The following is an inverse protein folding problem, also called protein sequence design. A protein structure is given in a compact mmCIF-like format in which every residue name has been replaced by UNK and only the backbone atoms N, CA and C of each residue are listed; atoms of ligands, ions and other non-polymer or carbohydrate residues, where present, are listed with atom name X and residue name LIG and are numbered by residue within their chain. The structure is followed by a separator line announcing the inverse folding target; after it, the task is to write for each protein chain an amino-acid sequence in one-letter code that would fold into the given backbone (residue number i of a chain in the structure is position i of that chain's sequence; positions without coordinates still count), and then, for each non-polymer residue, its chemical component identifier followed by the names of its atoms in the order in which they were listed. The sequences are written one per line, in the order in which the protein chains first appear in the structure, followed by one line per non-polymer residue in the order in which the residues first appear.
data_IF_601382616101
#
_entry.id   IF_601382616101
#
_cell.length_a   1.000
_cell.length_b   1.000
_cell.length_c   1.000
_cell.angle_alpha   90.00
_cell.angle_beta   90.00
_cell.angle_gamma   90.00
#
_symmetry.space_group_name_H-M   'P 1'
#
loop_
_entity.id
_entity.type
_entity.pdbx_description
1 polymer ?
#
# COMPACT_ATOMS: atom_id res chain seq x y z
N UNK A 1 -11.64 20.54 0.10
CA UNK A 1 -11.16 18.96 -0.02
C UNK A 1 -10.45 19.62 -1.33
N UNK A 2 -8.82 19.79 -1.74
CA UNK A 2 -7.93 19.23 -2.36
C UNK A 2 -8.16 18.10 -3.21
N UNK A 3 -7.96 17.90 -4.21
CA UNK A 3 -7.89 16.76 -5.16
C UNK A 3 -6.34 16.00 -4.71
N UNK A 4 -5.45 16.87 -4.00
CA UNK A 4 -3.60 16.83 -4.01
C UNK A 4 -3.59 17.06 -2.70
N UNK A 5 -3.99 16.44 -1.70
CA UNK A 5 -3.57 16.10 -0.39
C UNK A 5 -2.59 14.92 -0.46
N UNK A 6 -1.59 15.16 0.90
CA UNK A 6 -0.52 13.93 1.24
C UNK A 6 -1.50 12.89 0.90
N UNK A 7 -2.52 12.31 2.09
CA UNK A 7 -3.52 11.55 2.06
C UNK A 7 -3.90 11.01 0.62
N UNK A 8 -4.28 11.32 -0.30
CA UNK A 8 -4.78 10.69 -1.62
C UNK A 8 -3.62 10.59 -1.94
N UNK A 9 -2.38 11.43 -2.29
CA UNK A 9 -1.52 10.73 -2.83
C UNK A 9 -0.53 9.53 -2.20
N UNK A 10 -1.06 9.74 -1.14
CA UNK A 10 -0.09 8.14 -0.36
C UNK A 10 -1.27 6.62 -0.82
N UNK A 11 -2.54 7.10 -0.68
CA UNK A 11 -3.44 6.06 -0.75
C UNK A 11 -3.78 5.90 -2.52
N UNK A 12 -3.65 6.52 -3.33
CA UNK A 12 -3.20 5.78 -4.25
C UNK A 12 -2.16 5.73 -5.32
N UNK A 13 -0.94 6.35 -4.72
CA UNK A 13 0.32 5.62 -4.46
C UNK A 13 0.49 4.23 -4.07
N UNK A 14 0.30 4.21 -2.97
CA UNK A 14 0.02 2.59 -2.34
C UNK A 14 -0.75 1.61 -3.08
N UNK A 15 -1.74 2.30 -3.44
CA UNK A 15 -3.06 1.03 -4.44
C UNK A 15 -2.74 0.87 -5.41
N UNK A 16 -1.60 1.90 -6.24
CA UNK A 16 -1.55 1.97 -7.42
C UNK A 16 0.18 1.14 -7.71
N UNK A 17 1.20 0.65 -6.35
CA UNK A 17 2.25 -0.12 -6.26
C UNK A 17 1.99 -0.89 -6.10
N UNK A 18 0.82 -1.50 -5.31
CA UNK A 18 0.16 -2.84 -5.03
C UNK A 18 -0.71 -3.78 -6.52
N UNK A 19 -1.63 -2.80 -7.03
CA UNK A 19 -1.85 -3.27 -8.37
C UNK A 19 -0.71 -3.48 -9.42
N UNK A 20 0.17 -2.67 -9.37
CA UNK A 20 1.34 -3.11 -10.02
C UNK A 20 2.05 -3.97 -9.79
N UNK A 21 2.44 -4.66 -8.66
CA UNK A 21 2.84 -5.79 -7.97
C UNK A 21 2.36 -7.26 -8.44
N UNK A 22 1.01 -6.78 -8.18
CA UNK A 22 -0.09 -7.98 -8.20
C UNK A 22 -0.64 -8.28 -9.69
N UNK A 23 -0.35 -7.65 -10.55
CA UNK A 23 -0.39 -7.95 -11.81
C UNK A 23 0.85 -8.63 -12.33
N UNK A 24 2.02 -8.08 -12.00
CA UNK A 24 3.26 -9.19 -12.64
C UNK A 24 3.11 -9.86 -11.94
N UNK A 25 2.47 -10.52 -10.66
CA UNK A 25 2.42 -12.05 -10.23
C UNK A 25 1.06 -12.86 -10.68
N UNK A 26 -0.05 -12.10 -11.32
CA UNK A 26 -0.88 -12.71 -11.22
C UNK A 26 -0.83 -13.42 -13.36
N UNK A 27 0.20 -12.20 -14.02
CA UNK A 27 0.33 -12.41 -15.36
C UNK A 27 1.30 -13.53 -15.48
N UNK A 28 2.51 -13.07 -14.97
CA UNK A 28 3.64 -13.82 -15.07
C UNK A 28 4.28 -14.70 -13.36
N UNK A 29 3.34 -15.11 -12.70
CA UNK A 29 4.14 -15.53 -11.87
C UNK A 29 5.40 -16.32 -11.58
N UNK A 30 6.08 -17.01 -12.42
CA UNK A 30 7.12 -18.03 -12.75
C UNK A 30 9.00 -16.32 -13.01
N UNK A 31 8.22 -15.40 -13.47
CA UNK A 31 9.20 -14.36 -13.62
C UNK A 31 9.69 -13.53 -12.64
N UNK A 32 7.87 -13.76 -11.30
CA UNK A 32 8.22 -13.14 -9.75
C UNK A 32 9.30 -13.65 -9.60
N UNK A 33 9.02 -15.13 -9.13
CA UNK A 33 9.78 -15.81 -8.50
C UNK A 33 11.18 -16.20 -8.88
N UNK A 34 11.34 -15.79 -10.35
CA UNK A 34 13.19 -15.92 -10.82
C UNK A 34 13.66 -14.89 -10.02
N UNK A 35 13.13 -13.33 -9.70
CA UNK A 35 13.46 -11.91 -9.44
C UNK A 35 14.06 -12.67 -7.79
N UNK A 36 13.48 -13.61 -7.01
CA UNK A 36 13.60 -13.55 -5.49
C UNK A 36 14.92 -14.72 -5.31
N UNK A 37 14.93 -15.44 -6.57
CA UNK A 37 15.97 -16.84 -6.63
C UNK A 37 16.89 -16.42 -6.12
N UNK A 38 17.96 -17.26 -5.33
CA UNK A 38 19.06 -17.39 -4.69
C UNK A 38 19.82 -17.62 -5.80
N UNK A 39 21.26 -17.56 -6.19
CA UNK A 39 21.86 -17.77 -7.67
C UNK A 39 21.84 -19.75 -7.28
N UNK A 40 21.93 -20.00 -6.73
CA UNK A 40 22.07 -21.41 -6.46
C UNK A 40 20.99 -22.44 -7.03
N UNK A 41 19.77 -21.46 -7.16
CA UNK A 41 18.63 -22.19 -7.19
C UNK A 41 17.75 -21.66 -8.55
N UNK A 42 18.70 -20.48 -9.50
CA UNK A 42 18.20 -20.12 -10.70
C UNK A 42 17.89 -20.83 -11.75
N UNK A 43 18.14 -21.96 -11.95
CA UNK A 43 18.19 -22.89 -13.34
C UNK A 43 17.12 -24.06 -12.67
N UNK A 44 16.44 -24.11 -11.66
CA UNK A 44 15.42 -24.79 -11.27
C UNK A 44 14.31 -24.40 -11.84
N UNK A 45 13.50 -25.09 -12.35
CA UNK A 45 11.67 -25.02 -12.41
C UNK A 45 10.84 -24.06 -11.76
N UNK A 46 10.14 -23.46 -11.64
CA UNK A 46 9.34 -23.18 -10.02
C UNK A 46 8.36 -24.29 -10.27
N UNK A 47 7.80 -24.54 -8.57
CA UNK A 47 7.35 -25.94 -8.24
C UNK A 47 6.01 -25.18 -8.34
N UNK A 48 5.33 -25.74 -8.02
CA UNK A 48 3.76 -25.49 -7.64
C UNK A 48 3.39 -24.90 -6.35
N UNK A 49 4.10 -25.14 -4.89
CA UNK A 49 4.22 -23.91 -3.93
C UNK A 49 4.99 -22.83 -4.44
N UNK A 50 5.75 -22.63 -4.83
CA UNK A 50 6.23 -21.14 -5.56
C UNK A 50 5.26 -20.33 -6.03
N UNK A 51 4.53 -21.37 -7.14
CA UNK A 51 3.34 -20.49 -7.96
C UNK A 51 2.13 -20.40 -7.30
N UNK A 52 2.09 -21.09 -6.49
CA UNK A 52 0.80 -20.75 -5.27
C UNK A 52 1.12 -19.73 -4.41
N UNK A 53 2.07 -19.31 -3.83
CA UNK A 53 2.30 -18.56 -2.62
C UNK A 53 2.22 -17.67 -3.35
N UNK A 54 2.91 -17.49 -5.14
CA UNK A 54 3.43 -15.86 -5.49
C UNK A 54 1.63 -15.42 -6.03
N UNK A 55 0.96 -16.00 -6.52
CA UNK A 55 -0.32 -16.08 -6.56
C UNK A 55 -1.19 -15.68 -5.90
N UNK A 56 -1.26 -16.07 -4.32
CA UNK A 56 -2.11 -15.73 -3.27
C UNK A 56 -1.40 -14.36 -2.62
N UNK A 57 -0.49 -14.25 -2.68
CA UNK A 57 0.24 -12.97 -2.36
C UNK A 57 -0.32 -11.71 -3.60
N UNK A 58 -0.52 -12.35 -5.01
CA UNK A 58 -0.69 -11.32 -6.06
C UNK A 58 -2.14 -10.53 -5.14
N UNK A 59 -3.19 -11.94 -4.86
CA UNK A 59 -4.65 -11.02 -4.36
C UNK A 59 -4.59 -11.07 -3.47
N UNK A 60 -4.17 -10.78 -2.01
CA UNK A 60 -4.05 -10.02 -1.10
C UNK A 60 -3.22 -8.92 -1.40
N UNK A 61 -2.27 -8.52 -2.30
CA UNK A 61 -1.91 -6.92 -2.68
C UNK A 61 -3.01 -6.46 -3.37
N UNK A 62 -3.79 -7.11 -4.07
CA UNK A 62 -4.76 -6.54 -4.97
C UNK A 62 -6.45 -5.97 -3.89
N UNK A 63 -6.33 -7.16 -2.46
CA UNK A 63 -6.94 -6.70 -1.75
C UNK A 63 -7.23 -5.53 -0.88
N UNK A 64 -5.53 -5.17 -0.26
CA UNK A 64 -4.80 -4.10 0.09
C UNK A 64 -5.51 -2.53 -0.69
N UNK A 65 -5.15 -2.77 -1.77
CA UNK A 65 -5.31 -2.03 -2.84
C UNK A 65 -6.64 -1.16 -3.15
N UNK A 66 -7.49 -2.59 -2.82
CA UNK A 66 -9.17 -2.21 -2.81
C UNK A 66 -9.60 -1.50 -1.50
N UNK A 67 -8.86 -1.73 -0.44
CA UNK A 67 -9.23 -1.58 0.79
C UNK A 67 -8.73 -0.03 1.04
N UNK A 68 -8.07 0.76 0.77
CA UNK A 68 -7.28 1.63 0.64
C UNK A 68 -7.94 2.54 -0.35
N UNK A 69 -8.57 2.36 -1.35
CA UNK A 69 -9.66 3.04 -2.43
C UNK A 69 -10.96 3.06 -1.66
N UNK A 70 -11.04 1.93 -1.21
CA UNK A 70 -12.57 2.41 -0.19
C UNK A 70 -12.53 3.35 0.96
N UNK A 71 -11.29 3.37 2.06
CA UNK A 71 -10.94 3.99 2.94
C UNK A 71 -10.59 5.50 2.21
N UNK A 72 -10.08 5.78 1.35
CA UNK A 72 -10.56 7.33 0.45
C UNK A 72 -11.47 8.19 0.74
N UNK A 73 -12.34 7.40 0.14
CA UNK A 73 -13.96 7.78 0.15
C UNK A 73 -14.12 8.21 -1.76
N UNK A 74 -12.76 7.75 -2.49
CA UNK A 74 -12.81 8.51 -3.75
C UNK A 74 -13.87 7.66 -4.68
N UNK A 75 -14.40 6.54 -4.33
CA UNK A 75 -15.42 5.97 -4.96
C UNK A 75 -16.29 5.33 -4.40
N UNK A 76 -17.63 6.46 -5.33
CA UNK A 76 -18.58 6.65 -4.52
C UNK A 76 -19.59 5.18 -3.98
N UNK A 77 -19.79 4.91 -2.71
CA UNK A 77 -20.20 3.15 -2.86
C UNK A 77 -21.73 3.31 -2.28
N UNK A 78 -22.60 4.13 -3.76
CA UNK A 78 -24.08 4.24 -3.74
C UNK A 78 -24.77 3.10 -2.45
N UNK A 79 -24.52 1.61 -3.07
CA UNK A 79 -25.12 0.53 -2.19
C UNK A 79 -24.74 0.06 -0.48
N UNK A 80 -23.70 0.71 -0.20
CA UNK A 80 -23.61 0.02 1.23
C UNK A 80 -23.13 1.49 1.63
N UNK A 81 -23.82 2.97 1.28
CA UNK A 81 -23.78 4.11 2.14
C UNK A 81 -24.96 3.84 2.55
N UNK A 82 -24.76 4.40 4.07
CA UNK A 82 -26.07 4.68 5.43
C UNK A 82 -26.50 6.31 5.19
N UNK A 83 -27.22 6.67 5.98
CA UNK A 83 -27.35 8.17 6.30
C UNK A 83 -26.08 8.28 7.10
N UNK A 84 -25.28 7.53 8.17
CA UNK A 84 -24.05 7.97 8.97
C UNK A 84 -22.93 8.13 7.85
N UNK A 85 -22.56 7.29 7.17
CA UNK A 85 -21.57 7.26 6.25
C UNK A 85 -21.74 8.60 5.55
N UNK A 86 -23.00 8.74 4.68
CA UNK A 86 -23.11 9.79 3.94
C UNK A 86 -22.75 11.09 4.89
N UNK A 87 -23.08 11.40 5.81
CA UNK A 87 -22.73 12.18 7.08
C UNK A 87 -21.28 12.34 6.83
N UNK A 88 -20.31 11.17 7.76
CA UNK A 88 -19.25 11.24 8.07
C UNK A 88 -17.96 11.86 7.03
N UNK A 89 -18.63 11.58 5.32
CA UNK A 89 -18.24 11.60 4.06
C UNK A 89 -18.22 12.95 3.88
N UNK A 90 -19.49 13.57 4.26
CA UNK A 90 -19.69 15.39 4.22
C UNK A 90 -18.69 15.94 5.23
N UNK A 91 -18.54 15.53 6.39
CA UNK A 91 -17.94 16.09 7.28
C UNK A 91 -16.18 16.06 6.97
N UNK A 92 -15.70 15.51 6.13
CA UNK A 92 -14.53 15.03 5.62
C UNK A 92 -13.38 14.41 6.80
N UNK A 93 -14.18 13.46 7.98
CA UNK A 93 -13.65 12.84 8.99
C UNK A 93 -13.81 11.41 8.69
N UNK A 94 -12.42 11.15 8.81
CA UNK A 94 -11.99 9.57 8.46
C UNK A 94 -11.08 8.73 9.38
N UNK A 95 -12.31 8.74 10.16
CA UNK A 95 -11.89 7.72 11.91
C UNK A 95 -10.82 6.76 11.60
N UNK A 96 -10.93 5.87 10.83
CA UNK A 96 -9.88 5.33 10.50
C UNK A 96 -8.36 5.50 9.46
N UNK A 97 -8.29 6.55 8.80
CA UNK A 97 -7.35 7.04 7.87
C UNK A 97 -5.86 6.86 8.40
N UNK A 98 -5.87 7.19 9.87
CA UNK A 98 -4.26 7.34 10.37
C UNK A 98 -4.12 5.85 10.57
N UNK A 99 -4.96 5.02 11.05
CA UNK A 99 -4.56 3.38 11.53
C UNK A 99 -3.96 2.57 10.27
N UNK A 100 -5.31 3.17 9.05
CA UNK A 100 -5.12 2.56 7.62
C UNK A 100 -3.13 2.92 7.28
N UNK A 101 -3.02 3.88 7.23
CA UNK A 101 -1.73 4.89 6.91
C UNK A 101 -0.49 3.73 7.23
N UNK A 102 -0.93 4.14 9.36
CA UNK A 102 0.61 3.44 9.69
C UNK A 102 0.23 1.64 9.60
N UNK A 103 -0.77 0.95 9.09
CA UNK A 103 -0.90 -0.48 8.63
C UNK A 103 -0.19 -0.68 7.11
N UNK A 104 -0.58 0.20 6.65
CA UNK A 104 0.06 0.31 5.23
C UNK A 104 1.35 0.07 5.51
N UNK A 105 1.87 1.44 6.09
CA UNK A 105 3.65 2.07 6.34
C UNK A 105 4.10 0.69 6.77
N UNK A 106 3.80 -0.19 7.59
CA UNK A 106 4.14 -1.41 7.94
C UNK A 106 4.35 -2.20 7.11
N UNK A 107 3.53 -2.49 5.85
CA UNK A 107 3.49 -3.62 4.95
C UNK A 107 4.61 -3.61 3.80
N UNK A 108 4.68 -1.75 3.89
CA UNK A 108 6.14 -1.27 2.87
C UNK A 108 7.10 -1.57 3.49
N UNK A 109 7.44 -1.27 4.70
CA UNK A 109 8.39 -1.41 5.44
C UNK A 109 8.97 -3.13 5.45
N UNK A 110 8.51 -3.74 5.49
CA UNK A 110 8.54 -5.28 5.96
C UNK A 110 8.68 -6.01 4.37
N UNK A 111 8.17 -5.39 3.43
CA UNK A 111 8.42 -5.95 2.05
C UNK A 111 9.31 -5.30 1.62
N UNK A 112 9.51 -3.78 1.80
CA UNK A 112 11.19 -3.30 1.85
C UNK A 112 12.49 -3.83 2.57
N UNK A 113 12.46 -4.27 3.54
CA UNK A 113 13.30 -4.95 4.18
C UNK A 113 13.57 -6.44 3.59
N UNK A 114 12.77 -7.16 3.13
CA UNK A 114 12.28 -8.40 2.19
C UNK A 114 13.42 -7.94 0.66
N UNK A 115 12.95 -7.26 -0.08
CA UNK A 115 13.58 -6.83 -1.55
C UNK A 115 15.02 -6.01 -0.77
N UNK A 116 15.87 -5.31 0.24
CA UNK A 116 16.64 -5.20 0.83
C UNK A 116 17.80 -6.42 0.92
N UNK A 117 17.03 -7.38 1.69
CA UNK A 117 17.99 -8.72 1.58
C UNK A 117 18.63 -9.26 0.39
N UNK A 118 17.73 -9.10 -0.44
CA UNK A 118 18.20 -9.67 -1.94
C UNK A 118 19.39 -8.47 -2.65
N UNK A 119 18.95 -6.71 -2.06
CA UNK A 119 19.45 -5.65 -2.99
C UNK A 119 20.79 -5.48 -2.47
N UNK A 120 21.03 -5.93 -0.83
CA UNK A 120 22.47 -5.73 -0.72
C UNK A 120 23.61 -6.81 -0.93
N UNK A 121 23.21 -7.84 -1.60
CA UNK A 121 24.13 -9.05 -1.42
C UNK A 121 24.25 -8.96 -3.64
N UNK A 122 25.27 -8.51 -4.09
CA UNK A 122 25.77 -8.32 -5.26
C UNK A 122 25.00 -10.11 -6.47
N UNK A 123 25.42 -10.85 -5.48
CA UNK A 123 24.66 -12.38 -6.41
C UNK A 123 23.39 -12.31 -6.99
N UNK A 124 22.64 -11.53 -5.56
CA UNK A 124 21.47 -11.75 -6.25
C UNK A 124 20.56 -10.39 -6.05
N UNK A 125 21.20 -9.44 -6.46
CA UNK A 125 20.72 -7.75 -7.04
C UNK A 125 20.31 -8.12 -8.28
N UNK A 126 18.94 -7.13 -8.40
CA UNK A 126 18.35 -7.24 -9.90
C UNK A 126 17.75 -5.89 -9.63
N UNK A 127 17.31 -5.47 -11.01
CA UNK A 127 16.74 -4.25 -11.19
C UNK A 127 15.68 -4.51 -10.15
N UNK A 128 14.54 -5.41 -10.18
CA UNK A 128 12.99 -5.76 -9.58
C UNK A 128 13.53 -5.32 -7.88
N UNK A 129 14.63 -5.81 -7.35
CA UNK A 129 15.13 -5.67 -5.65
C UNK A 129 15.48 -4.48 -5.76
N UNK A 130 15.61 -3.89 -6.71
CA UNK A 130 16.29 -2.09 -6.23
C UNK A 130 14.83 -1.12 -5.92
N UNK A 131 13.77 -1.86 -7.20
CA UNK A 131 12.53 -0.58 -7.59
C UNK A 131 11.72 -1.08 -6.04
N UNK A 132 11.72 -3.08 -5.51
CA UNK A 132 11.22 -3.03 -4.67
C UNK A 132 11.60 -2.33 -3.09
N UNK A 133 13.36 -2.04 -3.14
CA UNK A 133 13.61 -1.29 -1.97
C UNK A 133 13.28 0.55 -1.89
N UNK A 134 13.00 0.96 -2.98
CA UNK A 134 13.04 2.16 -3.34
C UNK A 134 11.87 2.26 -3.54
N UNK A 135 10.82 2.03 -4.30
CA UNK A 135 9.54 1.87 -4.00
C UNK A 135 8.61 1.95 -2.57
N UNK A 136 9.39 0.72 -1.85
CA UNK A 136 8.54 0.59 -0.28
C UNK A 136 8.81 1.89 0.67
N UNK A 137 10.47 1.88 0.42
CA UNK A 137 10.89 2.94 1.33
C UNK A 137 10.43 4.48 0.90
N UNK A 138 9.70 4.79 -0.71
CA UNK A 138 9.64 5.80 -0.62
C UNK A 138 7.82 6.14 -0.49
N UNK A 139 7.35 5.03 -0.46
CA UNK A 139 6.00 5.14 0.26
C UNK A 139 5.50 5.11 1.29
N UNK A 140 6.65 4.62 2.80
CA UNK A 140 6.97 4.71 3.70
C UNK A 140 7.17 5.74 3.85
N UNK A 141 8.14 6.67 3.85
CA UNK A 141 8.27 8.19 4.10
C UNK A 141 7.35 8.67 3.83
N UNK A 142 6.92 9.27 2.62
CA UNK A 142 5.11 9.50 2.36
C UNK A 142 3.96 9.46 2.97
N UNK A 143 3.75 7.84 3.66
CA UNK A 143 2.95 8.02 4.56
C UNK A 143 3.33 8.53 6.06
N UNK A 144 4.64 8.41 6.24
CA UNK A 144 5.29 9.39 7.58
C UNK A 144 4.93 10.75 7.15
N UNK A 145 5.32 11.04 6.21
CA UNK A 145 5.08 12.35 6.06
C UNK A 145 3.16 13.11 6.03
N UNK A 146 2.78 11.99 5.61
CA UNK A 146 0.89 11.82 5.56
C UNK A 146 0.86 12.49 7.23
N UNK A 147 1.47 11.43 8.30
CA UNK A 147 0.89 11.14 9.82
C UNK A 147 1.46 12.44 9.88
N UNK A 148 2.81 13.17 9.92
CA UNK A 148 3.25 14.05 10.74
C UNK A 148 2.58 15.36 9.84
N UNK A 149 2.77 15.95 9.10
CA UNK A 149 2.43 16.86 8.31
C UNK A 149 0.77 17.65 8.93
N UNK A 150 0.86 18.70 8.96
CA UNK A 150 -0.30 19.49 9.39
C UNK A 150 -1.30 19.14 9.03
N UNK A 151 -2.79 19.43 9.45
CA UNK A 151 -4.02 19.30 8.73
C UNK A 151 -4.44 19.74 7.01
N UNK A 152 -4.06 20.79 6.76
CA UNK A 152 -4.09 21.76 5.90
C UNK A 152 -3.15 21.10 4.74
N UNK A 153 -2.44 20.60 4.97
CA UNK A 153 -0.91 19.95 4.25
C UNK A 153 -1.61 18.06 3.84
N UNK A 154 -1.76 17.45 4.80
CA UNK A 154 -2.32 16.23 5.09
C UNK A 154 -3.50 15.77 4.82
N UNK A 155 -4.42 16.49 4.81
CA UNK A 155 -5.98 16.16 4.47
C UNK A 155 -6.44 15.47 5.40
N UNK A 156 -5.73 15.01 6.57
CA UNK A 156 -6.66 14.17 7.28
C UNK A 156 -6.67 15.09 8.23
N UNK A 157 -8.73 14.85 8.37
CA UNK A 157 -9.00 15.92 9.42
C UNK A 157 -9.08 15.29 10.90
N UNK A 158 -8.74 16.52 11.85
CA UNK A 158 -8.42 15.84 13.48
C UNK A 158 -9.81 16.68 13.90
N UNK A 159 -10.45 15.06 14.68
CA UNK A 159 -12.07 15.62 15.35
C UNK A 159 -11.55 17.16 16.18
N UNK A 160 -12.70 18.12 15.76
CA UNK A 160 -12.31 19.62 16.65
C UNK A 160 -13.40 18.61 17.96
N UNK A 161 -12.55 19.24 18.85
CA UNK A 161 -12.81 18.76 20.48
C UNK A 161 -14.05 19.38 20.31
N UNK A 162 -15.29 17.60 20.80
CA UNK A 162 -16.66 19.01 21.22
C UNK A 162 -16.25 19.42 22.48
N UNK A 163 -16.59 20.89 21.84
CA UNK A 163 -16.38 22.11 23.23
C UNK A 163 -17.47 21.12 24.43
N UNK A 164 -16.91 21.38 25.26
CA UNK A 164 -17.80 21.00 26.48
C UNK A 164 -18.99 22.00 26.73
N UNK A 165 -19.94 21.52 26.46
CA UNK A 165 -21.12 22.61 26.78
C UNK A 165 -21.31 22.60 28.32
N UNK A 166 -20.59 23.59 28.68
CA UNK A 166 -21.05 23.62 30.19
C UNK A 166 -22.82 24.40 30.21
#
# INVERSE_FOLDING_TARGET
MALFDLFHAYVFGSALWYTTRALCRIYDPEMVISWFRPPAQRNLAPNDLEIYNVRTDAWGLLTIALMLVVISDAVPLPFFSNSTTKAQQRSGVQPYAKAAILTDMFHHVMTGLGAWSHYVRESHYNTSMAVGVWGCGGLALLGLMTLLAPPEVSGLATERRRGKVS
#
